data_IF_541255495506
#
_entry.id   IF_541255495506
#
_cell.length_a   1.000
_cell.length_b   1.000
_cell.length_c   1.000
_cell.angle_alpha   90.00
_cell.angle_beta   90.00
_cell.angle_gamma   90.00
#
_symmetry.space_group_name_H-M   'P 1'
#
loop_
_entity.id
_entity.type
_entity.pdbx_description
1 polymer ?
#
# COMPACT_ATOMS: atom_id res chain seq x y z
N UNK A 1 -23.52 -6.58 -13.04
CA UNK A 1 -22.53 -7.27 -12.86
C UNK A 1 -21.46 -6.50 -11.98
N UNK A 2 -21.09 -5.11 -12.26
CA UNK A 2 -20.50 -3.96 -11.43
C UNK A 2 -21.02 -3.62 -9.97
N UNK A 3 -22.17 -3.17 -10.24
CA UNK A 3 -23.31 -2.97 -8.96
C UNK A 3 -23.39 -4.24 -7.83
N UNK A 4 -23.43 -5.48 -7.85
CA UNK A 4 -23.11 -6.18 -7.66
C UNK A 4 -21.78 -6.34 -6.55
N UNK A 5 -20.60 -6.52 -7.19
CA UNK A 5 -18.80 -6.55 -6.86
C UNK A 5 -19.07 -5.29 -5.98
N UNK A 6 -19.85 -4.31 -6.39
CA UNK A 6 -19.18 -2.62 -5.37
C UNK A 6 -19.88 -2.89 -4.12
N UNK A 7 -21.37 -3.58 -4.23
CA UNK A 7 -21.68 -3.98 -2.90
C UNK A 7 -20.87 -4.97 -2.15
N UNK A 8 -20.25 -6.26 -2.58
CA UNK A 8 -19.61 -6.98 -1.39
C UNK A 8 -18.35 -6.04 -1.31
N UNK A 9 -17.67 -5.42 -1.77
CA UNK A 9 -16.37 -4.54 -1.59
C UNK A 9 -16.98 -3.85 -0.44
N UNK A 10 -18.05 -2.77 -0.65
CA UNK A 10 -18.32 -1.67 0.54
C UNK A 10 -19.08 -2.15 1.90
N UNK A 11 -19.11 -3.36 1.85
CA UNK A 11 -19.64 -4.25 2.78
C UNK A 11 -18.24 -5.33 3.63
N UNK A 12 -17.91 -5.52 2.46
CA UNK A 12 -16.62 -6.17 3.17
C UNK A 12 -15.37 -5.11 3.92
N UNK A 13 -15.40 -3.91 3.35
CA UNK A 13 -14.43 -2.42 3.82
C UNK A 13 -14.68 -1.93 5.21
N UNK A 14 -16.38 -2.36 5.14
CA UNK A 14 -17.67 -1.81 6.99
C UNK A 14 -16.93 -2.68 7.70
N UNK A 15 -16.97 -4.15 7.59
CA UNK A 15 -17.14 -5.45 8.37
C UNK A 15 -15.10 -5.28 9.00
N UNK A 16 -14.88 -5.49 7.80
CA UNK A 16 -12.90 -5.21 8.06
C UNK A 16 -12.64 -4.27 9.04
N UNK A 17 -13.20 -3.48 8.85
CA UNK A 17 -12.93 -1.97 9.34
C UNK A 17 -13.38 -2.12 10.69
N UNK A 18 -14.50 -2.47 10.92
CA UNK A 18 -15.47 -2.40 12.24
C UNK A 18 -14.60 -3.59 13.29
N UNK A 19 -14.39 -4.88 12.76
CA UNK A 19 -14.38 -6.06 13.29
C UNK A 19 -12.67 -6.83 13.14
N UNK A 20 -11.78 -6.34 11.99
CA UNK A 20 -10.66 -6.87 12.03
C UNK A 20 -10.66 -8.14 10.57
N UNK A 21 -9.98 -8.46 9.73
CA UNK A 21 -9.63 -9.00 8.38
C UNK A 21 -10.20 -10.42 9.50
N UNK A 22 -9.76 -11.08 10.16
CA UNK A 22 -9.76 -12.30 10.93
C UNK A 22 -10.99 -12.78 11.19
N UNK A 23 -12.07 -12.10 11.77
CA UNK A 23 -13.27 -11.98 12.25
C UNK A 23 -14.32 -11.66 11.58
N UNK A 24 -14.25 -11.53 10.24
CA UNK A 24 -15.05 -11.33 9.18
C UNK A 24 -14.75 -12.30 8.37
N UNK A 25 -16.34 -13.34 7.97
CA UNK A 25 -16.43 -14.55 7.24
C UNK A 25 -16.95 -14.06 5.86
N UNK A 26 -17.05 -14.62 5.28
CA UNK A 26 -17.77 -14.57 3.48
C UNK A 26 -19.00 -14.65 3.74
N UNK A 27 -19.71 -15.30 4.78
CA UNK A 27 -20.92 -15.28 5.12
C UNK A 27 -21.46 -13.91 5.80
N UNK A 28 -20.76 -13.54 6.37
CA UNK A 28 -21.19 -11.81 7.14
C UNK A 28 -21.31 -10.59 6.21
N UNK A 29 -19.81 -11.03 5.16
CA UNK A 29 -19.96 -10.71 3.71
C UNK A 29 -21.02 -10.35 3.26
N UNK A 30 -21.81 -11.40 2.60
CA UNK A 30 -22.76 -11.95 1.85
C UNK A 30 -23.98 -11.58 2.46
N UNK A 31 -24.60 -11.83 4.03
CA UNK A 31 -25.45 -11.50 4.53
C UNK A 31 -25.61 -10.17 4.58
N UNK A 32 -24.31 -8.96 4.89
CA UNK A 32 -24.46 -7.59 5.00
C UNK A 32 -25.15 -7.07 3.56
N UNK A 33 -24.36 -7.71 2.40
CA UNK A 33 -24.34 -7.02 0.92
C UNK A 33 -26.11 -7.40 0.33
N UNK A 34 -26.42 -8.13 0.87
CA UNK A 34 -27.73 -8.94 0.56
C UNK A 34 -26.94 -9.65 -1.13
N UNK A 35 -26.04 -10.41 -0.94
CA UNK A 35 -25.81 -10.31 -2.12
C UNK A 35 -25.91 -12.76 -1.56
N UNK A 36 -25.70 -12.92 -2.87
CA UNK A 36 -25.71 -14.73 -2.80
C UNK A 36 -25.18 -15.17 -2.26
N UNK A 37 -24.38 -16.26 -1.50
CA UNK A 37 -22.86 -16.69 -1.09
C UNK A 37 -22.57 -17.35 -2.73
N UNK A 38 -23.19 -18.04 -3.38
CA UNK A 38 -22.48 -18.13 -4.95
C UNK A 38 -22.42 -16.99 -5.92
N UNK A 39 -22.77 -15.67 -6.05
CA UNK A 39 -22.49 -14.55 -6.33
C UNK A 39 -21.35 -14.28 -5.85
N UNK A 40 -20.71 -14.38 -4.32
CA UNK A 40 -19.45 -14.03 -3.70
C UNK A 40 -17.92 -14.39 -4.35
N UNK A 41 -18.58 -15.94 -4.92
CA UNK A 41 -17.74 -16.86 -5.55
C UNK A 41 -17.32 -16.84 -7.09
N UNK A 42 -17.88 -16.39 -7.58
CA UNK A 42 -18.52 -15.83 -8.88
C UNK A 42 -17.18 -14.87 -9.48
N UNK A 43 -17.68 -13.50 -8.45
CA UNK A 43 -16.38 -12.75 -8.64
C UNK A 43 -14.93 -12.75 -7.26
N UNK A 44 -15.19 -13.57 -6.44
CA UNK A 44 -13.54 -13.71 -5.79
C UNK A 44 -13.39 -15.14 -5.31
N UNK A 45 -12.11 -15.98 -5.43
CA UNK A 45 -12.66 -17.14 -5.28
C UNK A 45 -11.90 -17.41 -3.48
N UNK A 46 -11.94 -15.77 -2.59
CA UNK A 46 -11.48 -15.99 -1.13
C UNK A 46 -11.67 -15.04 -0.56
N UNK A 47 -11.69 -14.54 0.68
CA UNK A 47 -12.15 -13.54 1.18
C UNK A 47 -10.39 -12.46 1.30
N UNK A 48 -9.39 -13.42 1.11
CA UNK A 48 -8.29 -12.52 0.74
C UNK A 48 -8.38 -11.75 -0.56
N UNK A 49 -8.84 -11.99 -1.53
CA UNK A 49 -9.22 -11.39 -2.92
C UNK A 49 -10.12 -10.44 -2.93
N UNK A 50 -10.54 -10.01 -1.99
CA UNK A 50 -11.73 -8.95 -1.43
C UNK A 50 -11.06 -7.73 -1.17
N UNK A 51 -9.37 -7.92 0.00
CA UNK A 51 -9.29 -7.37 0.19
C UNK A 51 -8.01 -6.59 -0.47
N UNK A 52 -7.30 -7.51 -1.16
CA UNK A 52 -6.74 -7.13 -2.69
C UNK A 52 -7.28 -6.41 -3.49
N UNK A 53 -8.43 -6.37 -3.91
CA UNK A 53 -9.14 -5.12 -4.92
C UNK A 53 -9.56 -4.42 -3.83
N UNK A 54 -9.71 -4.39 -2.70
CA UNK A 54 -10.22 -2.84 -1.76
C UNK A 54 -8.67 -2.34 -1.95
N UNK A 55 -7.44 -2.84 -1.53
CA UNK A 55 -6.28 -2.40 -1.61
C UNK A 55 -5.71 -1.45 -2.63
N UNK A 56 -6.23 -2.33 -3.77
CA UNK A 56 -5.83 -1.74 -5.29
C UNK A 56 -6.42 -0.97 -5.63
N UNK A 57 -7.95 -0.51 -5.32
CA UNK A 57 -8.36 0.77 -5.55
C UNK A 57 -7.93 2.18 -4.81
N UNK A 58 -7.65 1.55 -3.56
CA UNK A 58 -7.27 2.87 -2.87
C UNK A 58 -5.55 3.28 -3.36
N UNK A 59 -5.05 2.42 -3.89
CA UNK A 59 -3.80 2.78 -3.99
C UNK A 59 -3.70 4.16 -4.86
N UNK A 60 -4.51 3.88 -6.51
CA UNK A 60 -4.23 5.07 -7.27
C UNK A 60 -4.64 6.08 -6.45
N UNK A 61 -5.06 6.19 -5.65
CA UNK A 61 -5.82 7.85 -4.67
C UNK A 61 -4.88 7.95 -3.49
N UNK A 62 -4.20 7.26 -3.18
CA UNK A 62 -3.14 7.59 -2.54
C UNK A 62 -2.07 8.01 -2.65
N UNK A 63 -2.00 7.81 -4.57
CA UNK A 63 -0.84 8.21 -5.10
C UNK A 63 -0.93 10.01 -5.76
N UNK A 64 -2.25 10.12 -6.44
CA UNK A 64 -2.71 10.91 -6.43
C UNK A 64 -2.49 12.15 -5.10
N UNK A 65 -3.17 11.53 -4.00
CA UNK A 65 -3.17 12.53 -2.76
C UNK A 65 -1.68 12.98 -2.00
N UNK A 66 -0.76 11.78 -2.53
CA UNK A 66 0.67 12.04 -2.27
C UNK A 66 1.17 13.01 -2.82
N UNK A 67 1.35 12.80 -4.80
CA UNK A 67 1.00 13.96 -5.50
C UNK A 67 1.00 15.24 -5.12
N UNK A 68 -0.36 15.14 -4.49
CA UNK A 68 -0.71 16.69 -3.98
C UNK A 68 -0.73 17.35 -2.70
N UNK A 69 0.14 16.35 -2.28
CA UNK A 69 0.48 16.70 -0.86
C UNK A 69 1.30 17.96 -0.62
N UNK A 70 0.90 18.86 -0.09
CA UNK A 70 1.58 20.27 0.11
C UNK A 70 3.08 19.82 0.92
N UNK A 71 3.63 20.63 0.83
CA UNK A 71 5.30 20.38 0.88
C UNK A 71 6.41 19.90 -0.20
N UNK A 72 7.37 19.45 0.44
CA UNK A 72 8.63 19.22 0.04
C UNK A 72 8.89 17.45 -0.58
N UNK A 73 9.32 17.09 -1.28
CA UNK A 73 9.62 16.01 -1.68
C UNK A 73 9.78 14.63 -0.52
N UNK A 74 10.29 15.01 0.56
CA UNK A 74 10.47 14.45 2.19
C UNK A 74 8.56 13.79 2.27
N UNK A 75 8.15 14.86 2.47
CA UNK A 75 6.64 15.64 3.05
C UNK A 75 5.92 13.92 2.06
N UNK A 76 5.94 14.34 1.01
CA UNK A 76 5.30 13.94 0.41
C UNK A 76 5.57 12.43 0.12
N UNK A 77 6.96 11.84 0.22
CA UNK A 77 7.19 10.57 0.34
C UNK A 77 6.64 9.97 2.04
N UNK A 78 6.84 10.33 2.93
CA UNK A 78 6.43 10.59 4.17
C UNK A 78 4.79 9.85 4.32
N UNK A 79 3.98 11.39 3.71
CA UNK A 79 2.59 10.63 3.42
C UNK A 79 2.35 9.59 2.59
N UNK A 80 3.23 9.42 1.42
CA UNK A 80 2.85 8.30 0.75
C UNK A 80 3.42 6.90 1.80
N UNK A 81 4.18 6.66 2.28
CA UNK A 81 4.50 5.74 3.26
C UNK A 81 3.55 5.23 4.59
N UNK A 82 2.90 6.38 4.97
CA UNK A 82 2.36 6.98 6.34
C UNK A 82 0.61 5.93 5.80
N UNK A 83 0.50 6.36 4.60
CA UNK A 83 -0.78 5.70 4.25
C UNK A 83 -0.86 4.27 3.88
N UNK A 84 0.37 4.01 3.25
CA UNK A 84 0.70 2.49 3.05
C UNK A 84 0.55 1.56 4.28
N UNK A 85 1.78 2.00 5.21
CA UNK A 85 1.88 1.29 6.70
C UNK A 85 0.03 1.26 7.10
N UNK A 86 -0.71 2.72 7.46
CA UNK A 86 -1.97 1.97 7.74
C UNK A 86 -2.96 1.27 6.57
N UNK A 87 -2.91 1.33 5.19
CA UNK A 87 -3.24 -0.07 4.88
C UNK A 87 -2.57 -1.19 5.60
N UNK A 88 -0.92 -1.67 5.29
CA UNK A 88 -0.76 -2.64 5.80
C UNK A 88 -1.77 -3.28 7.37
N UNK A 89 -2.05 -2.38 8.10
CA UNK A 89 -2.57 -2.30 9.50
C UNK A 89 -4.30 -2.75 9.28
N UNK A 90 -4.87 -1.99 7.96
CA UNK A 90 -5.95 -2.42 8.13
C UNK A 90 -6.04 -3.56 7.10
N UNK A 91 -5.26 -4.28 6.46
CA UNK A 91 -5.75 -5.46 6.18
C UNK A 91 -5.14 -6.69 6.65
N UNK A 92 -4.18 -6.59 7.67
CA UNK A 92 -3.73 -7.09 9.56
C UNK A 92 -2.62 -8.32 8.43
N UNK A 93 -1.85 -8.67 9.46
CA UNK A 93 -0.21 -9.09 9.29
C UNK A 93 -0.71 -10.56 8.33
N UNK A 94 -1.70 -10.99 8.39
CA UNK A 94 -1.62 -12.41 7.58
C UNK A 94 -1.58 -12.06 6.06
N UNK A 95 -2.57 -11.13 5.31
CA UNK A 95 -2.60 -10.40 4.16
C UNK A 95 -0.96 -10.07 3.68
N UNK A 96 -0.70 -8.85 4.81
CA UNK A 96 1.11 -9.18 4.48
C UNK A 96 2.00 -9.70 4.15
N UNK A 97 1.90 -10.89 5.15
CA UNK A 97 2.34 -12.01 4.96
C UNK A 97 2.51 -12.52 3.64
N UNK A 98 1.37 -12.90 3.13
CA UNK A 98 0.79 -13.71 1.76
C UNK A 98 1.36 -12.88 0.97
N UNK A 99 1.31 -11.45 0.70
CA UNK A 99 1.27 -10.45 -0.29
C UNK A 99 2.92 -10.63 0.07
N UNK A 100 4.02 -10.45 0.56
CA UNK A 100 5.54 -10.35 0.70
C UNK A 100 6.09 -12.13 -0.36
N UNK A 101 4.91 -13.00 0.44
CA UNK A 101 5.22 -14.46 0.23
C UNK A 101 5.24 -14.83 -1.48
N UNK A 102 4.11 -14.27 -1.98
CA UNK A 102 3.95 -14.02 -3.28
C UNK A 102 4.94 -13.07 -3.98
N UNK A 103 5.01 -11.84 -3.65
CA UNK A 103 6.08 -11.18 -3.96
C UNK A 103 7.69 -11.83 -4.54
N UNK A 104 7.82 -12.94 -3.45
CA UNK A 104 8.95 -13.28 -3.52
C UNK A 104 8.80 -14.46 -4.27
N UNK A 105 7.88 -15.64 -4.55
CA UNK A 105 7.92 -16.77 -4.89
C UNK A 105 7.86 -16.63 -6.74
N UNK A 106 7.37 -15.56 -6.64
CA UNK A 106 6.72 -14.79 -8.09
C UNK A 106 5.76 -16.49 -8.71
N UNK A 107 4.74 -16.50 -7.99
CA UNK A 107 3.72 -17.49 -7.79
C UNK A 107 2.72 -17.57 -8.93
N UNK A 108 2.30 -16.40 -9.63
CA UNK A 108 1.48 -16.42 -10.52
C UNK A 108 2.29 -16.21 -12.08
N UNK A 109 2.47 -17.10 -12.78
CA UNK A 109 2.98 -17.15 -14.08
C UNK A 109 2.38 -15.77 -15.19
N UNK A 110 1.92 -15.45 -14.70
CA UNK A 110 1.35 -13.92 -15.27
C UNK A 110 1.56 -12.86 -14.67
N UNK A 111 2.77 -12.18 -15.62
CA UNK A 111 3.39 -10.62 -15.55
C UNK A 111 2.35 -9.68 -14.69
N UNK A 112 0.97 -9.68 -15.57
CA UNK A 112 -0.08 -8.83 -15.22
C UNK A 112 -0.54 -8.75 -13.97
N UNK A 113 -0.68 -10.10 -13.28
CA UNK A 113 -1.56 -10.47 -11.77
C UNK A 113 -0.79 -9.63 -10.64
N UNK A 114 0.65 -10.52 -10.28
CA UNK A 114 1.25 -10.22 -9.14
C UNK A 114 2.49 -9.38 -9.17
N UNK A 115 3.43 -9.16 -10.10
CA UNK A 115 4.21 -8.06 -10.42
C UNK A 115 3.54 -6.48 -9.91
N UNK A 116 2.65 -6.50 -10.49
CA UNK A 116 1.64 -4.83 -10.23
C UNK A 116 2.12 -4.34 -8.85
N UNK A 117 1.47 -5.04 -7.93
CA UNK A 117 1.46 -4.20 -6.38
C UNK A 117 3.13 -3.84 -6.27
N UNK A 118 4.51 -4.35 -6.44
CA UNK A 118 5.55 -3.92 -6.01
C UNK A 118 5.74 -3.32 -7.57
N UNK A 119 5.54 -3.56 -8.30
CA UNK A 119 5.59 -2.42 -9.92
C UNK A 119 4.85 -1.30 -9.60
N UNK A 120 3.76 -1.57 -9.03
CA UNK A 120 2.83 -0.14 -8.65
C UNK A 120 3.41 0.75 -7.31
N UNK A 121 4.32 0.35 -6.47
CA UNK A 121 5.10 0.84 -5.28
C UNK A 121 6.42 1.48 -6.11
N UNK A 122 7.05 0.74 -7.22
CA UNK A 122 7.52 1.64 -8.30
C UNK A 122 7.14 3.00 -8.70
N UNK A 123 6.42 2.55 -9.48
CA UNK A 123 5.62 3.51 -9.87
C UNK A 123 5.44 4.87 -9.91
N UNK A 124 4.69 4.42 -8.19
CA UNK A 124 3.87 5.33 -7.83
C UNK A 124 5.29 6.83 -6.97
N UNK A 125 6.30 5.97 -6.32
CA UNK A 125 7.34 6.64 -5.90
C UNK A 125 8.34 6.92 -6.94
N UNK A 126 8.35 6.63 -8.40
CA UNK A 126 8.82 7.36 -9.25
C UNK A 126 8.00 8.54 -10.05
N UNK A 127 6.55 8.58 -9.49
CA UNK A 127 5.98 9.87 -9.85
C UNK A 127 6.21 10.55 -8.60
N UNK A 128 6.04 10.70 -7.85
CA UNK A 128 5.98 11.31 -6.53
C UNK A 128 8.03 11.51 -6.49
N UNK A 129 8.76 11.06 -6.66
CA UNK A 129 10.16 11.90 -7.01
C UNK A 129 10.62 13.11 -8.39
N UNK A 130 9.55 12.26 -9.22
CA UNK A 130 9.39 13.14 -10.26
C UNK A 130 8.85 14.44 -10.36
N UNK A 131 7.89 14.33 -9.63
CA UNK A 131 6.80 15.74 -9.35
C UNK A 131 8.24 16.61 -8.64
N UNK A 132 7.98 18.13 -9.32
CA UNK A 132 9.13 19.28 -9.56
C UNK A 132 10.21 18.61 -8.97
N UNK A 133 10.70 17.83 -9.76
CA UNK A 133 12.40 17.66 -10.08
C UNK A 133 12.95 18.61 -10.52
N UNK A 134 14.02 19.18 -9.64
CA UNK A 134 15.08 20.28 -10.47
C UNK A 134 14.42 21.92 -10.25
N UNK A 135 13.04 21.85 -9.87
CA UNK A 135 12.19 23.09 -9.84
C UNK A 135 12.48 23.99 -8.57
N UNK A 136 13.96 23.55 -7.89
CA UNK A 136 14.27 24.24 -6.94
C UNK A 136 13.94 23.88 -4.84
N UNK A 137 14.06 24.51 -4.44
CA UNK A 137 14.11 24.07 -2.72
C UNK A 137 12.90 23.53 -2.24
N UNK A 138 13.94 22.54 -1.24
CA UNK A 138 13.01 21.02 -1.23
C UNK A 138 12.99 20.13 -2.19
N UNK A 139 12.85 20.21 -3.48
CA UNK A 139 12.74 18.73 -4.42
C UNK A 139 14.15 18.22 -4.73
N UNK A 140 14.08 17.59 -5.23
CA UNK A 140 15.30 16.56 -5.82
C UNK A 140 16.28 17.23 -6.77
N UNK A 141 17.36 17.15 -6.87
CA UNK A 141 18.50 17.95 -7.81
C UNK A 141 17.57 16.99 -9.08
N UNK A 142 18.21 17.85 -10.31
CA UNK A 142 18.01 17.37 -11.59
C UNK A 142 19.13 16.22 -12.33
N UNK A 143 20.11 15.73 -11.27
CA UNK A 143 21.28 15.12 -11.56
C UNK A 143 21.15 14.13 -10.99
N UNK A 144 19.93 13.54 -10.24
CA UNK A 144 20.02 12.39 -9.35
C UNK A 144 18.95 10.88 -9.86
N UNK A 145 19.69 9.97 -9.72
CA UNK A 145 19.25 8.50 -10.44
C UNK A 145 18.04 8.27 -9.37
N UNK A 146 16.53 8.70 -10.12
CA UNK A 146 15.49 8.30 -9.34
C UNK A 146 15.34 7.06 -9.29
N UNK A 147 15.81 6.18 -10.17
CA UNK A 147 15.36 4.57 -10.22
C UNK A 147 16.33 4.00 -9.16
N UNK A 148 17.34 4.32 -8.48
CA UNK A 148 17.79 4.17 -7.27
C UNK A 148 17.48 4.55 -6.36
N UNK A 149 17.18 6.26 -5.94
CA UNK A 149 16.18 6.15 -4.62
C UNK A 149 14.98 5.50 -4.56
N UNK A 150 14.09 5.04 -6.01
CA UNK A 150 12.85 4.19 -5.79
C UNK A 150 13.25 3.08 -5.04
N UNK A 151 14.41 2.17 -5.66
CA UNK A 151 15.06 0.99 -4.96
C UNK A 151 15.28 0.55 -3.76
N UNK A 152 16.23 2.05 -3.24
CA UNK A 152 16.38 2.48 -2.00
C UNK A 152 15.12 2.40 -0.99
N UNK A 153 13.86 3.43 -1.24
CA UNK A 153 12.68 3.04 -0.65
C UNK A 153 12.19 2.54 -0.04
N UNK A 154 11.89 1.55 -1.69
CA UNK A 154 11.25 0.43 -1.83
C UNK A 154 11.76 -0.51 -0.86
N UNK A 155 13.17 -0.87 -0.72
CA UNK A 155 14.18 -2.15 -0.05
C UNK A 155 13.97 -1.98 1.42
N UNK A 156 13.49 -0.46 1.85
CA UNK A 156 13.38 0.20 3.02
C UNK A 156 12.02 -0.20 3.49
N UNK A 157 11.05 0.18 2.96
CA UNK A 157 9.58 -0.25 3.17
C UNK A 157 9.14 -1.39 3.09
N UNK A 158 9.96 -2.38 2.44
CA UNK A 158 10.05 -4.26 2.28
C UNK A 158 10.58 -4.63 3.66
N UNK A 159 11.37 -3.82 3.98
CA UNK A 159 12.57 -3.98 5.20
C UNK A 159 11.52 -3.66 6.53
N UNK A 160 10.90 -2.68 6.48
CA UNK A 160 10.18 -2.59 7.79
C UNK A 160 8.95 -3.60 8.03
N UNK A 161 7.98 -3.51 7.02
CA UNK A 161 7.09 -4.43 6.61
C UNK A 161 7.34 -5.71 7.61
N UNK A 162 8.36 -6.39 7.04
CA UNK A 162 8.89 -7.43 7.02
C UNK A 162 9.56 -7.91 8.27
N UNK A 163 9.71 -7.16 9.18
CA UNK A 163 10.42 -7.05 10.17
C UNK A 163 8.93 -7.22 11.10
N UNK A 164 8.14 -6.02 11.00
CA UNK A 164 6.68 -6.12 11.56
C UNK A 164 6.12 -7.16 11.27
N UNK A 165 6.05 -7.96 10.38
CA UNK A 165 5.56 -9.56 10.19
C UNK A 165 6.09 -10.35 11.05
N UNK A 166 7.16 -10.32 10.96
CA UNK A 166 8.49 -11.27 11.61
C UNK A 166 8.27 -11.52 13.21
N UNK A 167 7.71 -9.94 13.51
CA UNK A 167 7.16 -9.59 15.08
C UNK A 167 5.80 -10.17 14.96
N UNK A 168 5.09 -10.92 14.49
CA UNK A 168 3.86 -10.77 14.51
C UNK A 168 2.78 -9.79 15.03
N UNK A 169 3.34 -8.71 13.93
CA UNK A 169 2.51 -7.74 14.35
C UNK A 169 2.47 -7.01 15.70
N UNK A 170 3.59 -7.09 16.83
CA UNK A 170 3.69 -6.91 18.07
C UNK A 170 3.76 -5.10 18.29
N UNK A 171 4.09 -4.63 17.24
CA UNK A 171 3.99 -2.84 17.42
C UNK A 171 2.89 -2.27 16.29
N UNK A 172 2.38 -1.59 16.55
CA UNK A 172 1.65 -0.54 15.58
C UNK A 172 2.53 0.38 14.94
N UNK A 173 2.31 -0.01 13.27
CA UNK A 173 3.24 0.18 12.07
C UNK A 173 2.77 1.60 11.81
N UNK A 174 1.49 1.79 12.03
CA UNK A 174 0.99 3.16 11.56
C UNK A 174 1.45 4.46 12.70
N UNK A 175 1.22 3.94 13.89
CA UNK A 175 1.54 5.04 15.00
C UNK A 175 3.06 5.23 14.70
N UNK A 176 3.90 4.05 15.02
CA UNK A 176 5.18 4.42 15.13
C UNK A 176 5.74 4.82 13.70
N UNK A 177 4.99 4.53 12.47
CA UNK A 177 5.86 5.73 11.71
C UNK A 177 5.88 6.78 11.78
N UNK A 178 4.63 7.54 12.25
CA UNK A 178 4.60 9.16 12.76
C UNK A 178 5.83 9.72 13.25
N UNK A 179 6.72 8.99 14.20
CA UNK A 179 7.98 9.07 15.26
C UNK A 179 9.31 8.99 14.21
N UNK A 180 9.24 8.23 13.32
CA UNK A 180 10.75 7.75 12.45
C UNK A 180 10.77 7.71 11.21
N UNK A 181 9.51 7.52 10.58
CA UNK A 181 9.26 8.19 8.78
C UNK A 181 9.96 9.51 8.32
N UNK A 182 9.72 10.42 9.02
CA UNK A 182 10.31 11.57 8.71
C UNK A 182 11.90 10.98 8.52
N UNK A 183 12.47 10.94 10.08
CA UNK A 183 14.07 10.97 9.86
C UNK A 183 14.52 10.01 8.79
N UNK A 184 13.86 8.50 8.78
CA UNK A 184 14.25 7.82 7.94
C UNK A 184 14.82 8.47 6.37
N UNK A 185 13.31 9.44 6.12
CA UNK A 185 13.22 9.43 4.49
C UNK A 185 14.04 10.46 4.53
N UNK A 186 14.30 11.43 5.73
CA UNK A 186 15.15 12.81 6.06
C UNK A 186 16.85 12.48 5.46
N UNK A 187 17.41 11.26 6.18
CA UNK A 187 18.28 10.13 5.92
C UNK A 187 18.80 9.70 4.71
N UNK A 188 17.77 9.59 3.90
CA UNK A 188 18.00 8.66 2.31
C UNK A 188 17.42 9.72 1.67
N UNK A 189 16.87 10.72 1.47
CA UNK A 189 16.85 11.56 0.45
C UNK A 189 17.45 13.06 0.51
N UNK A 190 17.65 13.24 1.76
CA UNK A 190 18.17 14.73 2.44
C UNK A 190 19.29 15.22 1.40
N UNK A 191 20.57 14.52 1.11
CA UNK A 191 21.46 14.14 0.30
C UNK A 191 21.19 14.76 -0.72
N UNK A 192 19.70 14.28 -1.80
CA UNK A 192 19.43 14.38 -3.06
C UNK A 192 19.08 15.73 -3.14
N UNK A 193 18.67 16.42 -2.30
CA UNK A 193 17.24 17.74 -2.54
C UNK A 193 18.22 18.99 -2.39
N UNK A 194 17.39 19.92 -3.09
CA UNK A 194 18.16 21.55 -3.05
C UNK A 194 18.17 21.75 -1.91
N UNK A 195 18.89 22.42 -1.55
CA UNK A 195 19.00 23.15 -0.36
C UNK A 195 18.37 24.85 -0.58
#
# INVERSE_FOLDING_TARGET
AERTKAKLLDSAQRLISAHGFDNVSVEDITKDSGVAKGTFYHYFECKEDVVRELSRNTAMATIERAIAHEGDVIERCCFYFSEIYKDCMWSGVRIVRQWLRDSVENKHAHPEQNTEALYDLYLALEKILSTHQGEGKGELRSDVPKTILCRILVSHFIGVITVWCMLNASFDLAKDSENYLKLDIENLLGPYVEK
#
